data_IF_557852882223
#
_entry.id   IF_557852882223
#
_cell.length_a   1.000
_cell.length_b   1.000
_cell.length_c   1.000
_cell.angle_alpha   90.00
_cell.angle_beta   90.00
_cell.angle_gamma   90.00
#
_symmetry.space_group_name_H-M   'P 1'
#
loop_
_entity.id
_entity.type
_entity.pdbx_description
1 polymer ?
#
# COMPACT_ATOMS: atom_id res chain seq x y z
N UNK A 1 -0.94 14.66 -15.29
CA UNK A 1 -0.97 14.51 -14.01
C UNK A 1 -1.27 13.59 -13.27
N UNK A 2 -2.39 12.25 -13.20
CA UNK A 2 -2.01 10.90 -12.69
C UNK A 2 -0.50 10.36 -12.83
N UNK A 3 0.29 10.33 -13.69
CA UNK A 3 1.57 9.50 -13.29
C UNK A 3 2.30 10.50 -12.34
N UNK A 4 2.06 12.02 -12.45
CA UNK A 4 3.45 12.46 -11.91
C UNK A 4 2.87 12.26 -10.17
N UNK A 5 1.18 11.45 -9.93
CA UNK A 5 1.04 11.60 -8.36
C UNK A 5 0.94 10.31 -8.19
N UNK A 6 1.33 9.05 -8.97
CA UNK A 6 1.64 7.68 -8.62
C UNK A 6 3.29 7.94 -8.73
N UNK A 7 4.11 8.43 -9.12
CA UNK A 7 5.50 8.71 -9.27
C UNK A 7 5.68 8.94 -7.87
N UNK A 8 5.40 10.53 -7.41
CA UNK A 8 5.81 10.94 -6.12
C UNK A 8 5.45 10.40 -4.95
N UNK A 9 4.43 9.61 -5.16
CA UNK A 9 3.98 8.75 -3.81
C UNK A 9 4.06 7.89 -3.78
N UNK A 10 4.63 6.61 -4.76
CA UNK A 10 4.96 5.18 -4.64
C UNK A 10 6.08 5.09 -5.44
N UNK A 11 6.72 6.04 -5.95
CA UNK A 11 8.17 5.06 -7.42
C UNK A 11 8.97 6.19 -5.96
N UNK A 12 9.50 7.64 -6.55
CA UNK A 12 10.14 8.64 -5.71
C UNK A 12 10.04 9.16 -4.67
N UNK A 13 8.95 8.40 -3.67
CA UNK A 13 9.06 8.78 -1.98
C UNK A 13 10.24 8.91 -1.40
N UNK A 14 10.46 9.84 -1.26
CA UNK A 14 12.08 9.78 -0.50
C UNK A 14 11.84 9.16 1.56
N UNK A 15 12.17 7.66 1.41
CA UNK A 15 12.02 7.13 2.57
C UNK A 15 13.53 6.62 3.33
N UNK A 16 13.44 7.03 4.77
CA UNK A 16 14.26 6.99 5.38
C UNK A 16 15.25 5.63 5.46
N UNK A 17 16.55 5.43 5.91
CA UNK A 17 17.24 3.92 4.60
C UNK A 17 17.19 3.29 6.21
N UNK A 18 17.08 3.48 7.68
CA UNK A 18 16.74 2.95 8.85
C UNK A 18 15.25 2.27 8.79
N UNK A 19 14.32 2.36 8.37
CA UNK A 19 12.73 1.76 8.46
C UNK A 19 13.20 0.20 9.22
N UNK A 20 12.18 0.45 10.48
CA UNK A 20 12.37 -0.79 11.00
C UNK A 20 11.17 -1.67 10.68
N UNK A 21 10.83 -2.95 11.23
CA UNK A 21 9.89 -4.13 10.19
C UNK A 21 8.50 -3.45 10.53
N UNK A 22 8.48 -2.71 11.56
CA UNK A 22 7.06 -1.78 11.90
C UNK A 22 6.22 -1.17 10.96
N UNK A 23 7.48 -0.77 9.87
CA UNK A 23 6.78 0.35 8.77
C UNK A 23 5.94 -0.76 7.74
N UNK A 24 6.61 -2.04 7.80
CA UNK A 24 5.70 -2.71 6.48
C UNK A 24 4.14 -2.97 7.04
N UNK A 25 3.75 -2.57 8.22
CA UNK A 25 2.28 -3.08 8.70
C UNK A 25 1.18 -2.18 7.78
N UNK A 26 2.02 -1.10 7.19
CA UNK A 26 1.01 -0.39 6.40
C UNK A 26 0.72 -1.07 5.35
N UNK A 27 1.55 -1.54 4.40
CA UNK A 27 1.57 -1.69 3.19
C UNK A 27 0.73 -3.28 3.40
N UNK A 28 0.81 -3.95 4.42
CA UNK A 28 -0.11 -5.18 4.66
C UNK A 28 -1.39 -5.02 5.17
N UNK A 29 -1.54 -3.86 5.85
CA UNK A 29 -3.16 -3.35 5.67
C UNK A 29 -3.64 -3.28 4.71
N UNK A 30 -3.07 -2.49 3.74
CA UNK A 30 -3.69 -2.19 2.03
C UNK A 30 -3.80 -3.82 1.80
N UNK A 31 -3.21 -4.29 1.59
CA UNK A 31 -3.25 -5.84 1.29
C UNK A 31 -4.53 -6.26 1.65
N UNK A 32 -4.70 -6.62 2.95
CA UNK A 32 -5.43 -7.35 3.37
C UNK A 32 -7.03 -6.53 3.35
N UNK A 33 -7.04 -5.31 3.19
CA UNK A 33 -8.59 -4.75 2.88
C UNK A 33 -9.00 -5.17 1.41
N UNK A 34 -7.94 -4.67 0.52
CA UNK A 34 -7.78 -5.71 -1.40
C UNK A 34 -8.49 -7.14 -1.14
N UNK A 35 -8.15 -8.17 -0.56
CA UNK A 35 -8.54 -9.24 -0.35
C UNK A 35 -9.05 -9.52 0.43
N UNK A 36 -9.86 -8.97 1.46
CA UNK A 36 -10.94 -8.86 1.98
C UNK A 36 -12.55 -8.56 1.15
N UNK A 37 -12.29 -7.04 0.45
CA UNK A 37 -13.57 -6.86 -0.14
C UNK A 37 -13.67 -7.61 -1.54
N UNK A 38 -12.44 -7.87 -2.11
CA UNK A 38 -12.33 -8.92 -3.20
C UNK A 38 -13.74 -10.80 -2.75
N UNK A 39 -13.01 -11.15 -1.50
CA UNK A 39 -13.41 -12.30 -1.20
C UNK A 39 -14.61 -11.97 0.03
N UNK A 40 -14.87 -10.67 -0.10
CA UNK A 40 -16.64 -10.71 0.39
C UNK A 40 -17.41 -10.26 -0.43
N UNK A 41 -16.81 -9.35 -1.73
CA UNK A 41 -17.76 -9.93 -2.80
C UNK A 41 -18.20 -11.07 -3.29
N UNK A 42 -17.48 -12.40 -3.65
CA UNK A 42 -17.57 -13.42 -3.54
C UNK A 42 -18.20 -14.27 -2.82
N UNK A 43 -18.32 -13.69 -1.44
CA UNK A 43 -18.73 -14.82 -0.08
C UNK A 43 -20.06 -14.32 -0.33
N UNK A 44 -20.55 -12.88 -0.24
CA UNK A 44 -21.94 -12.83 -0.57
C UNK A 44 -22.96 -13.14 -1.11
#
# INVERSE_FOLDING_TARGET
PLMKIINDTFIDLPTPSNISSWWNFGSLLGLCLIMQILTGLFLA
#
